data_IF_644243731214
#
_entry.id   IF_644243731214
#
_cell.length_a   1.000
_cell.length_b   1.000
_cell.length_c   1.000
_cell.angle_alpha   90.00
_cell.angle_beta   90.00
_cell.angle_gamma   90.00
#
_symmetry.space_group_name_H-M   'P 1'
#
loop_
_entity.id
_entity.type
_entity.pdbx_description
1 polymer ?
#
# COMPACT_ATOMS: atom_id res chain seq x y z
N UNK A 1 -5.07 -29.58 55.63
CA UNK A 1 -4.18 -29.24 54.61
C UNK A 1 -4.78 -30.28 52.98
N UNK A 2 -5.14 -28.82 52.43
CA UNK A 2 -5.83 -29.40 50.87
C UNK A 2 -4.71 -29.79 49.89
N UNK A 3 -5.25 -30.77 49.67
CA UNK A 3 -4.10 -31.13 48.36
C UNK A 3 -4.01 -30.72 47.91
N UNK A 4 -2.49 -30.47 47.51
CA UNK A 4 -1.91 -29.49 46.53
C UNK A 4 -1.89 -30.05 45.13
N UNK A 5 -2.10 -31.58 44.72
CA UNK A 5 -2.72 -32.08 43.78
C UNK A 5 -3.84 -31.42 42.89
N UNK A 6 -4.70 -31.03 43.90
CA UNK A 6 -6.02 -30.69 43.60
C UNK A 6 -6.47 -29.24 43.29
N UNK A 7 -5.52 -28.40 43.61
CA UNK A 7 -5.63 -26.92 43.18
C UNK A 7 -4.90 -26.93 41.86
N UNK A 8 -3.88 -27.58 41.50
CA UNK A 8 -3.04 -27.92 39.76
C UNK A 8 -4.32 -27.97 38.77
N UNK A 9 -5.09 -28.94 39.14
CA UNK A 9 -5.94 -29.24 38.55
C UNK A 9 -6.79 -28.67 38.49
N UNK A 10 -7.66 -27.60 39.05
CA UNK A 10 -8.55 -26.30 39.19
C UNK A 10 -8.38 -25.27 38.41
N UNK A 11 -6.59 -24.94 38.42
CA UNK A 11 -6.16 -23.93 37.49
C UNK A 11 -5.89 -24.23 36.05
N UNK A 12 -5.65 -25.70 35.78
CA UNK A 12 -5.60 -25.67 34.34
C UNK A 12 -7.04 -25.67 33.39
N UNK A 13 -8.12 -26.35 34.19
CA UNK A 13 -9.02 -26.06 34.03
C UNK A 13 -9.75 -25.34 33.46
N UNK A 14 -9.53 -24.25 34.27
CA UNK A 14 -9.83 -22.77 34.19
C UNK A 14 -9.11 -21.93 32.94
N UNK A 15 -8.62 -22.07 32.73
CA UNK A 15 -6.55 -21.74 31.78
C UNK A 15 -7.69 -22.19 30.47
N UNK A 16 -8.14 -23.68 29.90
CA UNK A 16 -8.56 -24.22 29.44
C UNK A 16 -10.06 -23.45 28.81
N UNK A 17 -10.64 -23.27 29.89
CA UNK A 17 -12.18 -22.42 29.62
C UNK A 17 -12.15 -21.18 28.89
N UNK A 18 -10.92 -20.81 29.48
CA UNK A 18 -10.70 -18.97 29.17
C UNK A 18 -10.40 -19.23 27.67
N UNK A 19 -9.13 -20.17 27.74
CA UNK A 19 -8.85 -20.37 25.87
C UNK A 19 -9.52 -20.56 25.19
N UNK A 20 -10.88 -21.34 25.49
CA UNK A 20 -11.74 -22.11 24.83
C UNK A 20 -13.15 -20.92 24.61
N UNK A 21 -13.11 -20.15 25.46
CA UNK A 21 -14.21 -19.17 25.01
C UNK A 21 -13.64 -17.68 24.24
N UNK A 22 -12.15 -17.58 24.55
CA UNK A 22 -11.88 -16.60 24.09
C UNK A 22 -11.86 -17.18 22.42
N UNK A 23 -11.42 -18.44 21.86
CA UNK A 23 -11.24 -18.98 20.52
C UNK A 23 -12.67 -19.07 20.10
N UNK A 24 -13.90 -19.33 20.95
CA UNK A 24 -15.17 -18.99 20.37
C UNK A 24 -15.57 -17.57 20.09
N UNK A 25 -15.32 -16.66 20.92
CA UNK A 25 -15.21 -15.32 21.03
C UNK A 25 -14.82 -14.95 19.30
N UNK A 26 -14.19 -15.52 18.67
CA UNK A 26 -13.35 -14.93 17.72
C UNK A 26 -13.80 -15.33 16.64
N UNK A 27 -14.59 -16.76 16.74
CA UNK A 27 -14.99 -17.80 15.30
C UNK A 27 -16.14 -17.19 15.15
N UNK A 28 -17.11 -16.21 14.70
CA UNK A 28 -18.13 -15.71 14.52
C UNK A 28 -17.92 -14.18 13.81
N UNK A 29 -17.22 -13.74 13.42
CA UNK A 29 -17.39 -12.66 11.84
C UNK A 29 -18.64 -13.62 11.16
N UNK A 30 -19.20 -12.97 11.03
CA UNK A 30 -20.34 -13.30 9.75
C UNK A 30 -18.88 -13.25 8.41
N UNK A 31 -19.28 -14.07 7.59
CA UNK A 31 -18.47 -14.24 6.26
C UNK A 31 -19.57 -13.14 5.50
N UNK A 32 -19.27 -11.28 5.57
CA UNK A 32 -20.11 -10.90 4.48
C UNK A 32 -19.95 -11.40 3.33
N UNK A 33 -21.71 -11.81 2.78
CA UNK A 33 -22.25 -11.94 1.83
C UNK A 33 -21.40 -11.56 0.73
N UNK A 34 -21.02 -12.18 -0.87
CA UNK A 34 -20.10 -11.88 -1.61
C UNK A 34 -21.50 -10.96 -2.15
N UNK A 35 -20.87 -9.47 -2.72
CA UNK A 35 -22.02 -8.51 -3.49
C UNK A 35 -22.20 -9.48 -4.71
N UNK A 36 -23.73 -9.35 -5.43
CA UNK A 36 -23.72 -9.91 -6.35
C UNK A 36 -24.69 -8.77 -7.17
N UNK A 37 -24.37 -8.24 -8.17
CA UNK A 37 -24.23 -6.75 -8.58
C UNK A 37 -26.44 -7.10 -9.30
N UNK A 38 -26.22 -8.22 -9.53
CA UNK A 38 -27.79 -8.79 -10.23
C UNK A 38 -28.89 -7.51 -9.14
N UNK A 39 -28.61 -7.86 -7.87
CA UNK A 39 -29.27 -7.99 -6.47
C UNK A 39 -29.18 -6.38 -6.06
N UNK A 40 -28.70 -5.75 -6.60
CA UNK A 40 -27.65 -4.29 -5.87
C UNK A 40 -29.07 -3.33 -7.10
N UNK A 41 -29.74 -2.99 -6.19
CA UNK A 41 -30.74 -1.63 -6.21
C UNK A 41 -30.31 -0.28 -6.29
N UNK A 42 -30.74 1.14 -7.35
CA UNK A 42 -30.87 1.92 -7.53
C UNK A 42 -30.63 2.75 -5.94
N UNK A 43 -29.80 3.65 -5.58
CA UNK A 43 -29.41 4.27 -4.73
C UNK A 43 -28.86 3.55 -3.77
N UNK A 44 -28.53 2.17 -3.55
CA UNK A 44 -27.71 1.15 -2.16
C UNK A 44 -26.85 2.49 -2.17
N UNK A 45 -26.30 2.81 -0.84
CA UNK A 45 -25.15 3.77 -0.14
C UNK A 45 -23.91 2.80 0.32
N UNK A 46 -24.49 1.02 0.47
CA UNK A 46 -23.54 0.56 1.24
C UNK A 46 -22.58 -0.25 0.22
N UNK A 47 -21.30 0.25 1.48
CA UNK A 47 -20.00 0.00 0.73
C UNK A 47 -19.42 -0.93 1.40
N UNK A 48 -19.23 -2.10 0.74
CA UNK A 48 -18.88 -3.68 1.02
C UNK A 48 -17.46 -3.39 1.97
N UNK A 49 -16.71 -2.97 0.99
CA UNK A 49 -15.48 -3.55 1.10
C UNK A 49 -14.67 -2.05 1.72
N UNK A 50 -15.30 -1.40 1.78
CA UNK A 50 -14.92 0.16 2.28
C UNK A 50 -13.92 0.91 2.17
N UNK A 51 -13.98 0.83 0.10
CA UNK A 51 -13.28 1.78 -0.15
C UNK A 51 -13.56 3.23 -0.79
N UNK A 52 -14.71 3.09 -0.55
CA UNK A 52 -15.96 4.25 -0.57
C UNK A 52 -16.33 4.33 -1.96
N UNK A 53 -16.26 3.74 -2.95
CA UNK A 53 -17.27 3.70 -3.39
C UNK A 53 -18.71 2.74 -2.95
N UNK A 54 -19.90 3.21 -3.58
CA UNK A 54 -20.92 1.76 -3.00
C UNK A 54 -21.24 1.10 -3.89
N UNK A 55 -21.49 -0.40 -3.47
CA UNK A 55 -21.57 -1.58 -4.25
C UNK A 55 -22.44 -1.07 -5.24
N UNK A 56 -23.68 -0.21 -5.40
CA UNK A 56 -24.39 0.19 -6.84
C UNK A 56 -23.43 1.26 -7.84
N UNK A 57 -22.71 1.83 -7.31
CA UNK A 57 -21.39 2.46 -8.17
C UNK A 57 -20.81 1.38 -8.26
N UNK A 58 -20.37 0.55 -7.97
CA UNK A 58 -19.52 -0.35 -8.85
C UNK A 58 -19.63 -0.89 -9.58
N UNK A 59 -21.03 -1.79 -9.26
CA UNK A 59 -21.82 -2.42 -10.02
C UNK A 59 -22.44 -2.10 -11.74
N UNK A 60 -22.80 -0.84 -11.20
CA UNK A 60 -23.03 0.09 -12.47
C UNK A 60 -22.08 0.96 -13.11
N UNK A 61 -21.12 1.25 -12.58
CA UNK A 61 -19.89 1.88 -13.16
C UNK A 61 -19.88 3.43 -12.38
N UNK A 62 -19.14 4.33 -12.32
CA UNK A 62 -18.85 5.38 -12.55
C UNK A 62 -18.54 6.40 -13.53
N UNK A 63 -18.81 7.71 -13.50
CA UNK A 63 -18.31 8.44 -14.56
C UNK A 63 -16.66 9.30 -13.73
N UNK A 64 -15.86 9.34 -14.34
CA UNK A 64 -14.66 10.07 -13.75
C UNK A 64 -14.96 11.58 -14.14
N UNK A 65 -13.91 12.40 -13.74
CA UNK A 65 -14.08 13.31 -13.69
C UNK A 65 -14.03 14.20 -15.22
N UNK A 66 -13.55 13.59 -15.97
CA UNK A 66 -13.73 14.49 -17.31
C UNK A 66 -15.25 13.74 -18.29
N UNK A 67 -15.34 13.03 -17.27
CA UNK A 67 -16.96 12.46 -18.06
C UNK A 67 -16.93 10.96 -18.57
N UNK A 68 -15.64 10.56 -18.80
CA UNK A 68 -15.24 8.87 -19.18
C UNK A 68 -15.97 8.00 -18.04
N UNK A 69 -16.46 6.94 -18.56
CA UNK A 69 -17.15 5.79 -18.33
C UNK A 69 -16.22 4.58 -17.83
N UNK A 70 -16.30 4.08 -16.25
CA UNK A 70 -15.63 3.23 -15.93
C UNK A 70 -16.20 1.94 -15.27
N UNK A 71 -16.12 0.79 -15.57
CA UNK A 71 -16.79 -0.12 -15.67
C UNK A 71 -15.87 -1.15 -15.09
N UNK A 72 -15.05 -0.66 -14.41
CA UNK A 72 -14.07 -2.16 -14.04
C UNK A 72 -13.74 -2.09 -12.22
N UNK A 73 -14.94 -1.91 -11.70
CA UNK A 73 -14.63 -1.63 -9.95
C UNK A 73 -15.42 -3.08 -10.04
N UNK A 74 -14.96 -3.59 -8.44
CA UNK A 74 -15.53 -4.92 -8.08
C UNK A 74 -16.17 -4.79 -6.49
N UNK A 75 -17.42 -4.74 -6.10
CA UNK A 75 -18.02 -4.29 -4.79
C UNK A 75 -17.34 -5.33 -3.76
N UNK A 76 -16.67 -6.39 -4.14
CA UNK A 76 -16.11 -7.67 -2.97
C UNK A 76 -14.44 -7.12 -2.70
N UNK A 77 -14.05 -5.58 -3.54
CA UNK A 77 -12.42 -5.89 -3.65
C UNK A 77 -12.05 -4.28 -3.64
N UNK A 78 -11.45 -3.81 -3.06
CA UNK A 78 -10.86 -2.44 -2.58
C UNK A 78 -10.64 -2.07 -3.95
N UNK A 79 -11.10 -0.73 -4.43
CA UNK A 79 -10.71 -0.22 -5.79
C UNK A 79 -9.69 1.03 -5.61
N UNK A 80 -8.69 1.03 -6.15
CA UNK A 80 -7.50 2.05 -5.82
C UNK A 80 -7.26 2.86 -6.69
N UNK A 81 -7.69 4.20 -7.06
CA UNK A 81 -7.13 4.56 -8.25
C UNK A 81 -5.58 5.35 -7.62
N UNK A 82 -5.11 5.29 -9.00
CA UNK A 82 -3.75 6.00 -9.01
C UNK A 82 -3.46 6.82 -10.29
N UNK A 83 -2.80 7.78 -10.08
CA UNK A 83 -2.93 8.95 -10.98
C UNK A 83 -0.59 8.66 -10.99
N UNK A 84 -0.16 8.39 -12.01
CA UNK A 84 1.50 8.57 -12.40
C UNK A 84 1.88 9.35 -13.40
N UNK A 85 2.36 10.84 -12.11
CA UNK A 85 2.97 11.88 -12.97
C UNK A 85 4.67 11.47 -13.41
N UNK A 86 4.62 10.84 -14.87
CA UNK A 86 5.96 10.93 -14.97
C UNK A 86 6.94 12.43 -15.42
N UNK A 87 7.94 11.71 -15.15
CA UNK A 87 8.74 13.42 -15.23
C UNK A 87 9.52 12.75 -16.89
N UNK A 88 9.76 14.38 -17.13
CA UNK A 88 10.52 14.51 -19.09
C UNK A 88 11.97 15.00 -18.64
N UNK A 89 12.96 13.83 -19.60
CA UNK A 89 12.74 12.15 -19.68
C UNK A 89 11.96 11.41 -18.50
N UNK A 90 11.73 10.56 -18.71
CA UNK A 90 11.23 9.60 -17.61
C UNK A 90 11.80 8.42 -17.50
N UNK A 91 12.26 7.89 -16.02
CA UNK A 91 13.09 6.65 -15.58
C UNK A 91 12.21 5.63 -15.01
N UNK A 92 10.60 6.07 -14.97
CA UNK A 92 9.88 5.08 -14.68
C UNK A 92 9.84 4.29 -15.58
N UNK A 93 10.13 2.44 -14.66
CA UNK A 93 9.87 1.33 -15.66
C UNK A 93 8.26 1.12 -16.39
N UNK A 94 8.63 0.21 -16.60
CA UNK A 94 7.37 -0.71 -17.62
C UNK A 94 6.49 -1.15 -16.12
N UNK A 95 5.19 -1.21 -16.19
CA UNK A 95 4.29 -1.71 -15.45
C UNK A 95 5.01 -1.26 -14.03
N UNK A 96 4.82 0.51 -13.56
CA UNK A 96 5.53 0.64 -12.09
C UNK A 96 4.68 0.56 -11.28
N UNK A 97 3.26 0.57 -11.15
CA UNK A 97 2.10 -0.62 -10.13
C UNK A 97 2.42 -1.75 -10.10
N UNK A 98 3.28 -2.69 -10.58
CA UNK A 98 3.18 -4.10 -10.74
C UNK A 98 3.35 -4.37 -8.88
N UNK A 99 3.66 -4.08 -7.82
CA UNK A 99 4.02 -4.31 -6.49
C UNK A 99 2.96 -3.80 -5.86
N UNK A 100 2.50 -2.88 -6.11
CA UNK A 100 0.99 -2.59 -5.64
C UNK A 100 -0.02 -3.60 -5.49
N UNK A 101 -0.26 -4.32 -6.66
CA UNK A 101 -0.94 -5.22 -6.97
C UNK A 101 -0.68 -7.02 -5.62
N UNK A 102 0.38 -6.85 -5.16
CA UNK A 102 0.64 -7.31 -4.03
C UNK A 102 0.23 -6.88 -2.60
N UNK A 103 -0.93 -6.13 -2.41
CA UNK A 103 -2.09 -6.09 -1.26
C UNK A 103 -3.15 -6.73 -1.50
N UNK A 104 -3.33 -7.32 -2.78
CA UNK A 104 -4.69 -8.45 -2.58
C UNK A 104 -6.08 -7.04 -2.81
N UNK A 105 -5.65 -5.57 -3.44
CA UNK A 105 -6.64 -4.66 -4.14
C UNK A 105 -6.59 -4.71 -5.81
N UNK A 106 -7.37 -4.14 -6.44
CA UNK A 106 -7.47 -3.91 -7.66
C UNK A 106 -6.77 -2.15 -7.57
N UNK A 107 -6.37 -2.13 -8.70
CA UNK A 107 -5.34 -0.80 -9.05
C UNK A 107 -5.52 -0.21 -10.41
N UNK A 108 -6.26 0.87 -10.24
CA UNK A 108 -7.17 1.39 -11.37
C UNK A 108 -5.98 2.57 -11.76
N UNK A 109 -5.23 2.70 -12.98
CA UNK A 109 -4.15 3.24 -13.61
C UNK A 109 -5.30 4.56 -14.08
N UNK A 110 -5.21 5.67 -14.10
CA UNK A 110 -5.98 6.91 -14.66
C UNK A 110 -5.07 8.11 -15.42
N UNK A 111 -5.21 8.65 -15.60
CA UNK A 111 -4.36 9.86 -15.84
C UNK A 111 -4.58 11.21 -15.28
N UNK A 112 -3.65 12.20 -15.36
CA UNK A 112 -4.53 13.57 -14.54
C UNK A 112 -5.42 14.25 -15.06
N UNK A 113 -6.22 14.52 -16.32
CA UNK A 113 -7.24 14.75 -16.84
C UNK A 113 -8.30 14.17 -16.41
N UNK A 114 -8.27 12.83 -16.32
CA UNK A 114 -9.65 12.42 -15.36
C UNK A 114 -9.53 11.84 -14.34
N UNK A 115 -9.40 12.84 -13.64
CA UNK A 115 -9.61 13.01 -12.26
C UNK A 115 -9.55 14.69 -12.49
N UNK A 116 -10.57 15.41 -10.92
CA UNK A 116 -10.84 16.66 -11.31
C UNK A 116 -9.39 17.76 -10.72
N UNK A 117 -8.62 18.20 -11.70
CA UNK A 117 -7.58 18.74 -11.76
C UNK A 117 -8.43 20.58 -11.03
N UNK A 118 -8.53 20.67 -9.77
CA UNK A 118 -9.01 22.06 -9.50
C UNK A 118 -7.60 22.78 -8.83
N UNK A 119 -7.33 23.84 -8.74
CA UNK A 119 -6.57 24.28 -8.38
C UNK A 119 -6.80 24.77 -6.54
N UNK A 120 -8.11 24.51 -6.20
CA UNK A 120 -8.53 25.02 -5.01
C UNK A 120 -8.63 23.06 -4.84
N UNK A 121 -7.12 22.96 -3.99
CA UNK A 121 -6.55 21.50 -3.57
C UNK A 121 -7.43 20.78 -3.04
N UNK A 122 -8.82 21.46 -2.35
CA UNK A 122 -9.66 20.72 -1.85
C UNK A 122 -10.88 19.48 -2.67
N UNK A 123 -11.14 19.96 -4.35
CA UNK A 123 -11.52 19.12 -5.26
C UNK A 123 -10.46 18.61 -6.42
N UNK A 124 -9.19 18.62 -5.57
CA UNK A 124 -8.12 17.87 -6.70
C UNK A 124 -8.16 16.02 -6.35
N UNK A 125 -7.93 15.24 -7.34
CA UNK A 125 -8.23 14.13 -8.01
C UNK A 125 -9.17 13.43 -7.23
N UNK A 126 -10.34 13.85 -7.40
CA UNK A 126 -11.69 13.84 -7.48
C UNK A 126 -11.84 12.66 -8.66
N UNK A 127 -11.73 11.47 -8.54
CA UNK A 127 -12.04 9.94 -9.42
C UNK A 127 -13.72 10.31 -9.88
N UNK A 128 -14.59 10.48 -8.76
CA UNK A 128 -16.10 10.52 -9.47
C UNK A 128 -16.72 11.46 -8.78
N UNK A 129 -17.22 12.81 -9.19
CA UNK A 129 -17.96 13.99 -8.48
C UNK A 129 -19.06 13.70 -8.26
N UNK A 130 -19.76 12.73 -8.99
CA UNK A 130 -21.11 12.85 -8.45
C UNK A 130 -21.32 11.52 -7.15
N UNK A 131 -20.29 10.68 -7.46
CA UNK A 131 -20.24 9.82 -5.93
C UNK A 131 -21.02 10.13 -5.28
N UNK A 132 -21.17 9.29 -3.88
CA UNK A 132 -21.74 9.23 -2.56
C UNK A 132 -20.68 10.26 -1.57
N UNK A 133 -19.65 8.94 -1.56
CA UNK A 133 -18.36 9.09 -1.06
C UNK A 133 -16.99 9.30 -1.88
N UNK A 134 -17.41 10.84 -2.23
CA UNK A 134 -16.46 11.55 -2.67
C UNK A 134 -14.73 11.07 -3.07
N UNK A 135 -14.24 10.16 -3.76
CA UNK A 135 -13.30 8.80 -3.74
C UNK A 135 -11.67 10.13 -4.40
N UNK A 136 -10.73 10.25 -3.50
CA UNK A 136 -9.33 10.69 -4.26
C UNK A 136 -8.81 9.63 -4.89
N UNK A 137 -7.97 9.58 -6.01
CA UNK A 137 -7.05 9.17 -6.50
C UNK A 137 -5.62 9.19 -5.65
N UNK A 138 -4.85 8.69 -5.85
CA UNK A 138 -3.70 8.47 -5.09
C UNK A 138 -2.70 9.07 -6.22
N UNK A 139 -2.04 10.30 -6.02
CA UNK A 139 -1.04 10.38 -6.88
C UNK A 139 0.32 10.67 -6.45
N UNK A 140 1.47 10.12 -7.75
CA UNK A 140 2.87 9.38 -7.45
C UNK A 140 3.48 10.47 -8.41
N UNK A 141 4.46 11.68 -8.01
CA UNK A 141 5.14 11.74 -9.51
C UNK A 141 6.58 11.45 -9.11
N UNK A 142 7.05 11.45 -10.58
CA UNK A 142 8.37 11.17 -10.62
C UNK A 142 9.46 12.61 -10.05
N UNK A 143 10.35 12.69 -9.46
CA UNK A 143 11.46 13.74 -9.34
C UNK A 143 12.50 13.03 -9.94
N UNK A 144 13.22 13.93 -10.67
CA UNK A 144 14.80 14.11 -11.04
C UNK A 144 15.85 14.30 -10.10
N UNK A 145 15.00 15.31 -9.35
CA UNK A 145 15.81 15.85 -8.12
C UNK A 145 17.05 15.08 -7.31
N UNK A 146 18.11 15.69 -7.63
CA UNK A 146 19.28 14.40 -6.87
C UNK A 146 19.97 15.44 -5.66
N UNK A 147 19.83 16.98 -5.75
CA UNK A 147 20.38 17.51 -4.67
C UNK A 147 19.67 17.93 -2.81
N UNK A 148 18.09 17.27 -2.71
CA UNK A 148 17.66 16.95 -1.63
C UNK A 148 18.50 15.55 -0.58
N UNK A 149 18.48 15.33 0.30
CA UNK A 149 19.07 14.38 1.22
C UNK A 149 19.31 13.04 0.39
N UNK A 150 20.42 12.76 0.00
CA UNK A 150 20.88 11.19 -0.77
C UNK A 150 20.18 9.94 -0.22
N UNK A 151 20.00 10.05 1.40
CA UNK A 151 18.88 8.58 1.86
C UNK A 151 17.45 8.79 1.40
N UNK A 152 17.30 9.75 0.95
CA UNK A 152 15.46 9.90 0.89
C UNK A 152 15.18 9.51 -0.82
N UNK A 153 14.65 8.40 -0.64
CA UNK A 153 14.47 7.73 -2.31
C UNK A 153 12.65 8.31 -2.63
N UNK A 154 12.02 8.55 -1.57
CA UNK A 154 10.80 8.85 -2.11
C UNK A 154 10.12 9.42 -0.79
N UNK A 155 9.04 10.11 -0.76
CA UNK A 155 8.07 10.43 0.02
C UNK A 155 7.05 11.00 0.24
N UNK A 156 6.15 10.46 1.02
CA UNK A 156 4.71 10.62 0.79
C UNK A 156 4.09 11.64 2.12
N UNK A 157 2.95 11.78 2.15
CA UNK A 157 2.41 12.05 3.26
C UNK A 157 1.23 10.92 3.44
N UNK A 158 1.42 10.36 4.76
CA UNK A 158 0.55 9.11 5.74
C UNK A 158 -0.71 9.86 5.73
N UNK A 159 -1.54 9.01 5.06
CA UNK A 159 -2.82 9.09 5.94
C UNK A 159 -3.90 8.01 4.85
N UNK A 160 -5.19 8.35 4.00
CA UNK A 160 -6.03 7.77 3.14
C UNK A 160 -5.92 8.82 1.71
N UNK A 161 -6.44 8.16 0.67
CA UNK A 161 -6.14 8.68 -0.81
C UNK A 161 -7.50 10.20 -0.82
N UNK A 162 -8.17 10.26 0.25
CA UNK A 162 -8.74 11.54 0.42
C UNK A 162 -8.07 12.98 0.84
N UNK A 163 -7.20 12.48 1.44
CA UNK A 163 -6.19 13.79 2.61
C UNK A 163 -5.04 14.73 1.79
N UNK A 164 -4.02 14.41 1.93
CA UNK A 164 -2.66 15.27 1.38
C UNK A 164 -2.21 14.51 -0.32
N UNK A 165 -2.35 13.27 -0.29
CA UNK A 165 -2.42 11.91 -0.67
C UNK A 165 -1.37 12.04 -2.02
N UNK A 166 -0.19 13.22 -1.66
CA UNK A 166 0.99 12.82 -3.44
C UNK A 166 2.32 12.00 -2.02
N UNK A 167 2.39 11.08 -3.05
CA UNK A 167 3.63 10.53 -3.29
C UNK A 167 4.70 10.79 -4.19
N UNK A 168 5.95 11.40 -3.71
CA UNK A 168 7.37 11.75 -4.97
C UNK A 168 8.16 10.25 -4.75
N UNK A 169 8.74 10.40 -5.64
CA UNK A 169 9.44 9.09 -5.87
C UNK A 169 10.99 9.37 -7.16
N UNK A 170 12.45 9.63 -5.74
CA UNK A 170 13.33 10.05 -6.84
C UNK A 170 14.01 9.14 -7.32
N UNK A 171 13.65 9.03 -8.52
CA UNK A 171 14.11 7.91 -9.44
C UNK A 171 15.57 8.01 -9.97
N UNK A 172 16.06 9.38 -10.12
CA UNK A 172 17.31 10.07 -10.82
C UNK A 172 18.30 9.30 -8.86
N UNK A 173 17.50 9.25 -8.11
CA UNK A 173 18.73 9.26 -6.72
C UNK A 173 18.60 7.71 -6.60
N UNK A 174 17.57 6.98 -6.50
CA UNK A 174 17.42 5.70 -6.76
C UNK A 174 18.60 5.07 -7.25
N UNK A 175 18.80 5.41 -9.08
CA UNK A 175 19.74 5.09 -9.97
C UNK A 175 21.11 5.32 -9.44
N UNK A 176 21.70 6.76 -8.99
CA UNK A 176 22.58 7.25 -8.50
C UNK A 176 23.12 6.02 -7.19
N UNK A 177 22.30 5.70 -6.12
CA UNK A 177 22.28 5.08 -5.03
C UNK A 177 22.56 3.53 -5.17
N UNK A 178 21.67 2.92 -6.50
CA UNK A 178 22.54 1.82 -6.67
C UNK A 178 23.46 1.58 -7.56
N UNK A 179 23.85 2.95 -8.50
CA UNK A 179 25.14 2.89 -9.33
C UNK A 179 26.76 2.98 -8.37
N UNK A 180 26.45 3.50 -7.11
CA UNK A 180 27.21 3.98 -6.10
C UNK A 180 27.86 2.49 -5.59
N UNK A 181 26.29 2.25 -4.97
CA UNK A 181 27.14 0.68 -4.48
C UNK A 181 27.85 -0.39 -5.39
N UNK A 182 27.47 -0.56 -6.80
CA UNK A 182 28.43 -1.55 -8.10
C UNK A 182 29.93 -0.61 -7.97
N UNK A 183 29.86 0.90 -7.99
CA UNK A 183 31.04 1.02 -8.03
C UNK A 183 31.63 1.20 -6.98
N UNK A 184 31.28 1.11 -5.34
CA UNK A 184 31.85 1.04 -4.70
C UNK A 184 32.61 -0.42 -4.35
N UNK A 185 31.90 -1.42 -4.95
CA UNK A 185 32.65 -2.90 -4.96
C UNK A 185 33.30 -3.01 -6.21
N UNK A 186 33.61 -2.04 -7.24
CA UNK A 186 34.24 -2.36 -8.31
C UNK A 186 33.30 -3.65 -8.83
N UNK A 187 32.23 -3.62 -9.29
CA UNK A 187 31.11 -4.82 -10.18
C UNK A 187 30.54 -4.61 -10.94
N UNK A 188 31.15 -3.87 -11.90
CA UNK A 188 31.03 -3.28 -13.13
C UNK A 188 29.72 -2.12 -13.04
N UNK A 189 28.28 -2.51 -13.99
CA UNK A 189 27.36 -1.69 -14.07
C UNK A 189 26.17 -2.48 -13.45
N UNK A 190 25.10 -2.10 -12.53
CA UNK A 190 24.35 -2.63 -12.35
C UNK A 190 23.38 -3.30 -13.16
N UNK A 191 22.77 -4.36 -12.78
CA UNK A 191 21.87 -5.01 -14.10
C UNK A 191 20.86 -3.83 -13.97
N UNK A 192 20.17 -3.79 -15.09
CA UNK A 192 18.89 -2.65 -14.80
C UNK A 192 17.75 -2.73 -14.83
N UNK A 193 17.61 -4.66 -14.46
CA UNK A 193 16.44 -4.64 -13.76
C UNK A 193 16.43 -4.46 -12.47
N UNK A 194 17.53 -4.40 -11.55
CA UNK A 194 17.49 -4.31 -10.06
C UNK A 194 17.11 -2.87 -10.12
N UNK A 195 17.65 -1.13 -11.03
CA UNK A 195 16.92 -0.61 -10.86
C UNK A 195 15.28 -0.10 -11.13
N UNK A 196 14.94 -1.06 -11.78
CA UNK A 196 13.47 -1.18 -12.18
C UNK A 196 13.04 -1.53 -11.14
N UNK A 197 13.01 -2.92 -10.44
CA UNK A 197 12.43 -3.10 -9.21
C UNK A 197 12.23 -2.52 -8.11
N UNK A 198 13.85 -1.73 -7.99
CA UNK A 198 14.36 -1.13 -6.60
C UNK A 198 13.04 0.70 -6.84
N UNK A 199 12.42 1.21 -8.41
CA UNK A 199 11.59 2.04 -8.57
C UNK A 199 10.25 1.25 -8.37
N UNK A 200 10.38 0.05 -9.14
CA UNK A 200 8.81 -0.55 -8.45
C UNK A 200 8.22 -0.72 -6.76
N UNK A 201 9.27 -0.87 -6.37
CA UNK A 201 9.14 -0.84 -4.75
C UNK A 201 8.93 0.14 -4.12
N UNK A 202 9.68 1.09 -4.41
CA UNK A 202 9.72 2.46 -4.06
C UNK A 202 8.21 2.99 -4.10
N UNK A 203 7.90 3.22 -5.24
CA UNK A 203 6.27 3.53 -5.89
C UNK A 203 5.42 3.05 -4.77
N UNK A 204 5.73 1.44 -4.68
CA UNK A 204 4.48 0.72 -3.83
C UNK A 204 4.58 1.00 -2.53
N UNK A 205 5.98 1.41 -2.06
CA UNK A 205 6.17 1.79 -0.62
C UNK A 205 5.54 3.47 -0.13
N UNK A 206 5.67 4.04 -1.18
CA UNK A 206 4.92 5.48 -0.96
C UNK A 206 3.82 5.29 -0.75
N UNK A 207 2.60 4.74 -1.77
CA UNK A 207 1.74 4.34 -2.27
C UNK A 207 1.18 3.92 -0.79
N UNK A 208 1.81 2.84 -0.15
CA UNK A 208 2.00 2.63 1.35
C UNK A 208 1.55 3.33 2.64
N UNK A 209 2.29 4.31 2.41
CA UNK A 209 1.86 5.37 3.11
C UNK A 209 0.67 6.02 2.89
N UNK A 210 -0.03 6.37 1.25
CA UNK A 210 -0.99 6.94 1.70
C UNK A 210 -2.35 6.58 1.63
N UNK A 211 -2.61 4.69 1.79
CA UNK A 211 -3.59 4.21 2.14
C UNK A 211 -3.45 3.33 3.13
N UNK A 212 -3.10 3.96 3.70
CA UNK A 212 -3.75 3.80 5.37
C UNK A 212 -2.02 3.39 5.82
N UNK A 213 -1.75 3.60 7.54
CA UNK A 213 -0.52 3.01 8.46
C UNK A 213 -0.27 1.58 7.67
N UNK A 214 0.40 1.26 7.20
CA UNK A 214 0.58 0.11 6.71
C UNK A 214 2.21 -0.06 7.23
N UNK A 215 2.32 -1.47 7.66
CA UNK A 215 3.95 -1.99 8.74
C UNK A 215 3.55 -1.11 10.18
N UNK A 216 2.15 -1.58 10.73
CA UNK A 216 1.99 -1.16 12.17
C UNK A 216 2.89 -1.82 13.41
N UNK A 217 4.34 -0.52 12.93
CA UNK A 217 5.22 -1.01 14.11
C UNK A 217 4.28 -0.47 15.34
N UNK A 218 4.11 -0.97 16.42
CA UNK A 218 3.97 -0.46 17.49
C UNK A 218 5.10 0.55 18.17
N UNK A 219 4.61 1.51 18.91
CA UNK A 219 5.70 2.41 19.11
C UNK A 219 6.76 2.02 19.99
N UNK A 220 5.91 0.90 20.95
CA UNK A 220 6.89 0.05 21.38
C UNK A 220 7.90 -1.09 20.56
N UNK A 221 7.89 -0.81 19.61
CA UNK A 221 8.40 -2.16 18.62
C UNK A 221 9.38 -1.26 18.06
N UNK A 222 9.44 0.15 17.70
CA UNK A 222 9.63 1.04 16.63
C UNK A 222 11.77 0.68 16.80
N UNK A 223 11.90 0.29 18.54
CA UNK A 223 13.71 0.69 18.37
C UNK A 223 13.89 -1.04 17.98
N UNK A 224 12.97 -2.13 17.89
CA UNK A 224 13.25 -3.37 17.51
C UNK A 224 13.35 -3.43 15.60
N UNK A 225 11.85 -2.59 15.22
CA UNK A 225 11.86 -2.80 13.77
C UNK A 225 12.50 -1.53 13.09
N UNK A 226 13.79 -1.21 13.69
CA UNK A 226 14.40 0.16 13.21
C UNK A 226 13.60 1.14 12.64
N UNK A 227 12.24 2.06 13.13
CA UNK A 227 11.74 3.06 12.74
C UNK A 227 10.04 2.94 12.68
N UNK A 228 9.91 3.52 11.49
CA UNK A 228 8.36 3.50 11.35
C UNK A 228 7.82 2.59 10.67
N UNK A 229 8.55 1.67 10.51
CA UNK A 229 8.80 0.62 9.22
C UNK A 229 9.21 -0.53 9.76
N UNK A 230 9.27 -1.58 8.85
CA UNK A 230 9.45 -2.91 8.99
C UNK A 230 11.64 -2.89 9.02
N UNK A 231 11.81 -3.66 9.46
CA UNK A 231 13.17 -3.83 9.55
C UNK A 231 13.83 -3.76 8.21
N UNK A 232 15.19 -3.05 7.97
CA UNK A 232 15.40 -3.26 6.66
C UNK A 232 16.20 -5.04 6.55
N UNK A 233 15.56 -5.61 5.60
CA UNK A 233 15.98 -6.88 5.17
C UNK A 233 14.92 -8.21 5.04
N UNK A 234 13.89 -7.42 6.01
CA UNK A 234 12.49 -8.72 6.04
C UNK A 234 12.24 -9.20 4.18
N UNK A 235 12.64 -8.15 3.84
CA UNK A 235 12.35 -8.62 2.20
C UNK A 235 10.52 -8.23 1.64
N UNK A 236 10.08 -7.10 1.98
CA UNK A 236 8.91 -7.02 2.24
C UNK A 236 8.83 -5.63 1.47
N UNK A 237 7.86 -5.23 0.96
CA UNK A 237 7.54 -3.31 0.41
C UNK A 237 7.63 -2.41 1.70
N UNK A 238 7.29 -2.73 2.99
CA UNK A 238 7.09 -1.87 4.04
C UNK A 238 8.63 -2.03 4.64
N UNK A 239 9.94 -2.34 3.81
CA UNK A 239 11.26 -2.07 4.77
C UNK A 239 11.51 -0.91 4.78
N UNK A 240 11.95 -0.48 5.97
CA UNK A 240 12.95 0.46 6.18
C UNK A 240 13.78 1.22 4.94
N UNK A 241 14.61 0.54 4.77
CA UNK A 241 15.13 0.76 3.03
C UNK A 241 15.58 -1.07 2.42
N UNK A 242 15.58 -1.14 1.58
CA UNK A 242 15.98 -2.11 0.70
C UNK A 242 17.41 -2.40 1.06
N UNK A 243 17.26 -3.59 1.73
CA UNK A 243 18.82 -4.66 2.57
C UNK A 243 20.03 -4.77 0.79
N UNK A 244 21.21 -4.38 0.81
CA UNK A 244 22.29 -5.17 0.11
C UNK A 244 23.32 -5.92 0.52
N UNK A 245 24.21 -6.37 -0.29
CA UNK A 245 25.23 -7.38 0.22
C UNK A 245 26.32 -7.29 -0.37
N UNK A 246 27.90 -6.43 0.15
CA UNK A 246 28.73 -6.50 -0.99
C UNK A 246 29.47 -7.91 -0.23
N UNK A 247 29.91 -8.84 -1.69
CA UNK A 247 31.08 -9.82 -0.73
C UNK A 247 31.99 -9.88 -2.13
N UNK A 248 33.23 -9.21 -2.45
CA UNK A 248 34.62 -9.10 -3.66
C UNK A 248 33.87 -8.20 -4.34
N UNK A 249 33.71 -8.39 -5.28
CA UNK A 249 32.99 -7.50 -6.49
C UNK A 249 31.78 -8.36 -6.73
N UNK A 250 30.90 -9.15 -5.77
CA UNK A 250 29.64 -9.02 -6.40
C UNK A 250 28.59 -8.38 -5.24
N UNK A 251 28.01 -7.71 -6.08
CA UNK A 251 26.59 -6.85 -5.24
C UNK A 251 25.37 -8.07 -5.05
N UNK A 252 24.42 -7.51 -4.38
CA UNK A 252 23.24 -8.38 -4.11
C UNK A 252 22.23 -7.57 -3.48
N UNK A 253 21.47 -7.12 -3.87
CA UNK A 253 20.12 -6.26 -3.68
C UNK A 253 19.20 -7.50 -3.35
N UNK A 254 18.79 -7.01 -1.74
CA UNK A 254 16.88 -7.56 -1.79
C UNK A 254 15.48 -6.56 -1.64
N UNK A 255 15.19 -6.79 -2.58
CA UNK A 255 13.95 -5.67 -3.00
C UNK A 255 12.71 -6.69 -2.96
N UNK A 256 12.08 -5.82 -1.73
CA UNK A 256 10.89 -6.79 -1.49
C UNK A 256 9.60 -6.46 -2.62
N UNK A 257 9.26 -7.31 -2.46
CA UNK A 257 7.98 -7.56 -3.73
C UNK A 257 6.81 -8.10 -2.83
N UNK A 258 6.66 -8.33 -1.90
CA UNK A 258 5.51 -8.65 -1.33
C UNK A 258 4.85 -7.95 -0.05
N UNK A 259 3.81 -8.05 0.29
CA UNK A 259 3.42 -7.55 2.13
C UNK A 259 2.99 -8.57 2.93
N UNK A 260 3.10 -8.40 4.13
CA UNK A 260 2.55 -8.83 4.68
C UNK A 260 1.31 -9.02 5.13
N UNK A 261 0.14 -10.33 5.69
CA UNK A 261 -0.59 -10.01 6.18
C UNK A 261 -1.28 -8.35 6.92
N UNK A 262 -0.24 -8.54 8.14
CA UNK A 262 -1.16 -7.02 8.71
C UNK A 262 -0.86 -5.70 7.85
N UNK A 263 -0.04 -5.73 6.42
CA UNK A 263 -0.27 -4.90 5.76
C UNK A 263 -1.38 -4.87 5.02
N UNK A 264 -2.21 -5.62 4.20
CA UNK A 264 -3.12 -5.80 4.20
C UNK A 264 -4.14 -5.72 4.63
N UNK A 265 -4.12 -5.95 5.95
CA UNK A 265 -5.54 -5.86 6.97
C UNK A 265 -5.16 -4.51 6.85
N UNK A 266 -4.10 -3.33 6.68
CA UNK A 266 -3.84 -2.10 7.52
C UNK A 266 -4.59 -1.19 6.38
N UNK A 267 -5.08 -1.46 5.26
CA UNK A 267 -5.24 -0.69 4.05
C UNK A 267 -6.48 0.00 4.14
N UNK A 268 -6.77 1.40 4.23
CA UNK A 268 -7.48 2.41 4.47
C UNK A 268 -7.78 3.32 3.22
N UNK A 269 -8.39 3.60 2.46
CA UNK A 269 -8.93 4.13 0.99
C UNK A 269 -9.96 5.64 1.70
N UNK A 270 -10.93 4.97 2.71
CA UNK A 270 -11.44 5.95 3.40
C UNK A 270 -11.34 6.08 4.63
#
# INVERSE_FOLDING_TARGET
MKDIKTMKSRMIWLLLSVLLAIAMAFAQTPASAQVECRNVQAGNTTDTDNDGFSDYEECNGITLADGTPFNSLDPNKKDLFVILIPADPSYLPSEPLEYVYGLGINVHKIYPEQASNDPDYRNDRIVSPGSVYQQKAVRVAESLVTEIDPHILGISFEGTPNSRDNAVVYTAKIINHVNSVYASANAGQPPSDIISRYIKQTIAHEIGHVIGPLAPVSLRDQERYGGYHYKSGTNVIMDQSVYYTVKGNKVTFYIGTTYTSLDKEGIKLK
#
